data_IF_598599566456
#
_entry.id   IF_598599566456
#
_cell.length_a   1.000
_cell.length_b   1.000
_cell.length_c   1.000
_cell.angle_alpha   90.00
_cell.angle_beta   90.00
_cell.angle_gamma   90.00
#
_symmetry.space_group_name_H-M   'P 1'
#
loop_
_entity.id
_entity.type
_entity.pdbx_description
1 polymer ?
#
# COMPACT_ATOMS: atom_id res chain seq x y z
N UNK A 1 14.96 -29.39 -11.28
CA UNK A 1 14.14 -27.82 -10.55
C UNK A 1 14.18 -28.43 -9.22
N UNK A 2 14.87 -27.62 -8.19
CA UNK A 2 14.29 -27.64 -6.78
C UNK A 2 13.03 -27.49 -6.63
N UNK A 3 12.87 -28.18 -5.36
CA UNK A 3 11.20 -27.65 -4.99
C UNK A 3 10.83 -26.98 -3.99
N UNK A 4 10.82 -26.12 -4.03
CA UNK A 4 10.63 -25.10 -3.10
C UNK A 4 9.37 -25.30 -1.68
N UNK A 5 9.33 -25.42 -0.68
CA UNK A 5 8.68 -25.26 0.05
C UNK A 5 7.41 -24.46 0.44
N UNK A 6 8.12 -23.11 -0.17
CA UNK A 6 7.34 -22.10 0.12
C UNK A 6 7.49 -20.76 -1.31
N UNK A 7 6.59 -20.37 -2.29
CA UNK A 7 7.14 -19.43 -2.77
C UNK A 7 6.25 -17.85 -2.49
N UNK A 8 6.96 -16.71 -2.51
CA UNK A 8 6.51 -15.63 -2.09
C UNK A 8 6.76 -14.23 -2.99
N UNK A 9 5.32 -14.02 -3.45
CA UNK A 9 5.88 -13.17 -5.16
C UNK A 9 5.32 -11.54 -4.56
N UNK A 10 6.58 -11.05 -4.81
CA UNK A 10 6.51 -9.51 -4.13
C UNK A 10 7.10 -9.40 -3.11
N UNK A 11 7.83 -8.11 -3.31
CA UNK A 11 8.94 -7.72 -2.05
C UNK A 11 8.31 -6.04 -1.47
N UNK A 12 6.98 -6.41 -1.69
CA UNK A 12 6.54 -4.98 -0.52
C UNK A 12 6.81 -5.44 0.82
N UNK A 13 6.72 -4.41 1.62
CA UNK A 13 6.01 -4.62 3.42
C UNK A 13 5.40 -5.76 3.58
N UNK A 14 4.16 -6.33 3.07
CA UNK A 14 3.46 -7.75 2.95
C UNK A 14 4.47 -8.63 2.69
N UNK A 15 5.04 -8.76 1.98
CA UNK A 15 6.26 -10.06 0.95
C UNK A 15 7.01 -10.03 2.16
N UNK A 16 7.77 -8.81 1.93
CA UNK A 16 9.00 -8.86 3.79
C UNK A 16 8.65 -9.59 4.87
N UNK A 17 7.37 -9.32 5.13
CA UNK A 17 6.76 -10.05 6.37
C UNK A 17 6.32 -11.43 6.24
N UNK A 18 5.93 -11.80 5.53
CA UNK A 18 6.40 -13.20 4.78
C UNK A 18 7.01 -13.71 4.81
N UNK A 19 8.23 -13.68 3.96
CA UNK A 19 9.58 -14.58 4.24
C UNK A 19 10.05 -14.08 5.31
N UNK A 20 10.35 -12.88 6.07
CA UNK A 20 10.48 -13.09 7.35
C UNK A 20 9.91 -13.93 8.88
N UNK A 21 8.52 -14.07 8.50
CA UNK A 21 8.05 -14.99 9.70
C UNK A 21 8.18 -16.20 9.04
N UNK A 22 8.14 -16.87 7.22
CA UNK A 22 8.36 -18.28 7.26
C UNK A 22 9.71 -19.11 8.18
N UNK A 23 10.83 -18.16 7.56
CA UNK A 23 11.81 -18.30 8.16
C UNK A 23 11.97 -18.45 9.54
N UNK A 24 11.09 -17.22 10.69
CA UNK A 24 10.89 -17.47 11.58
C UNK A 24 9.80 -18.57 12.79
N UNK A 25 9.63 -19.57 11.79
CA UNK A 25 8.48 -20.63 11.65
C UNK A 25 9.34 -22.19 11.28
N UNK A 26 10.47 -21.88 10.81
CA UNK A 26 11.79 -22.75 10.93
C UNK A 26 11.94 -23.37 9.28
N UNK A 27 11.01 -22.27 8.17
CA UNK A 27 11.33 -22.77 6.97
C UNK A 27 12.74 -22.51 6.72
N UNK A 28 13.66 -23.17 6.26
CA UNK A 28 15.02 -23.22 5.68
C UNK A 28 14.76 -22.16 4.19
N UNK A 29 15.60 -21.12 4.16
CA UNK A 29 15.85 -20.33 3.27
C UNK A 29 15.99 -20.98 2.00
N UNK A 30 16.71 -21.86 1.66
CA UNK A 30 16.99 -22.64 0.59
C UNK A 30 15.53 -23.45 0.11
N UNK A 31 14.79 -23.67 0.82
CA UNK A 31 13.44 -24.12 0.68
C UNK A 31 12.56 -22.66 0.52
N UNK A 32 12.66 -21.70 0.50
CA UNK A 32 11.91 -20.52 -0.16
C UNK A 32 12.34 -19.85 -1.10
N UNK A 33 11.62 -19.70 -2.57
CA UNK A 33 11.60 -18.79 -3.42
C UNK A 33 10.73 -17.65 -3.27
N UNK A 34 11.52 -16.60 -3.59
CA UNK A 34 10.73 -15.18 -3.37
C UNK A 34 11.45 -14.36 -4.78
N UNK A 35 10.11 -13.84 -5.05
CA UNK A 35 10.21 -13.93 -6.70
C UNK A 35 10.10 -11.83 -6.41
N UNK A 36 10.14 -10.81 -6.96
CA UNK A 36 9.90 -9.21 -6.83
C UNK A 36 11.08 -8.88 -8.41
N UNK A 37 10.32 -7.88 -8.78
CA UNK A 37 11.33 -7.41 -10.05
C UNK A 37 12.33 -6.31 -9.63
N UNK A 38 12.36 -5.89 -8.13
CA UNK A 38 12.96 -5.02 -7.88
C UNK A 38 13.74 -4.97 -6.58
N UNK A 39 13.35 -5.89 -5.76
CA UNK A 39 13.33 -5.72 -4.29
C UNK A 39 13.20 -4.61 -3.28
N UNK A 40 12.88 -3.51 -4.23
CA UNK A 40 13.03 -2.16 -3.97
C UNK A 40 11.91 -1.53 -2.53
N UNK A 41 11.23 -2.91 -1.55
CA UNK A 41 10.45 -2.62 -0.84
C UNK A 41 8.75 -2.07 -1.59
N UNK A 42 8.85 -2.98 -2.60
CA UNK A 42 7.94 -2.07 -3.66
C UNK A 42 7.19 -0.88 -3.82
N UNK A 43 6.24 -0.64 -3.77
CA UNK A 43 5.93 0.89 -3.65
C UNK A 43 5.85 1.75 -2.86
N UNK A 44 6.47 1.44 -1.78
CA UNK A 44 6.48 2.14 -0.57
C UNK A 44 8.02 2.80 -0.91
N UNK A 45 9.49 2.02 -1.31
CA UNK A 45 10.32 2.74 -1.26
C UNK A 45 10.58 2.61 -3.14
N UNK A 46 9.64 2.96 -3.99
CA UNK A 46 10.12 3.35 -5.11
C UNK A 46 8.94 4.68 -5.81
N UNK A 47 7.59 4.68 -5.17
CA UNK A 47 7.00 5.43 -5.48
C UNK A 47 6.06 6.49 -4.72
N UNK A 48 6.47 6.15 -3.36
CA UNK A 48 5.36 6.83 -2.15
C UNK A 48 6.70 7.87 -1.24
N UNK A 49 7.85 7.74 -1.27
CA UNK A 49 9.06 8.15 -0.62
C UNK A 49 8.57 9.79 -0.08
N UNK A 50 7.88 10.37 -0.84
CA UNK A 50 7.68 11.78 -0.85
C UNK A 50 6.93 11.65 -0.28
N UNK A 51 5.66 10.93 0.35
CA UNK A 51 4.38 10.93 0.75
C UNK A 51 4.64 11.31 2.30
N UNK A 52 3.70 12.04 3.11
CA UNK A 52 3.50 11.92 4.66
C UNK A 52 3.20 10.78 5.06
N UNK A 53 3.68 10.00 6.06
CA UNK A 53 2.97 8.87 6.36
C UNK A 53 1.89 9.39 7.33
N UNK A 54 0.60 8.92 7.53
CA UNK A 54 -0.41 8.95 8.59
C UNK A 54 -0.31 7.65 10.04
N UNK A 55 0.82 7.14 9.61
CA UNK A 55 1.06 6.07 11.08
C UNK A 55 1.87 6.92 11.97
N UNK A 56 2.25 6.36 13.08
CA UNK A 56 3.32 6.64 14.08
C UNK A 56 4.05 6.28 13.83
N UNK A 57 5.31 6.56 13.87
CA UNK A 57 6.66 5.84 14.11
C UNK A 57 6.84 4.80 15.08
N UNK A 58 6.25 5.02 15.96
CA UNK A 58 6.58 3.46 16.85
C UNK A 58 5.79 1.95 16.55
N UNK A 59 4.63 2.25 15.61
CA UNK A 59 3.80 1.31 14.86
C UNK A 59 4.90 0.88 13.61
N UNK A 60 5.98 1.90 12.98
CA UNK A 60 6.89 1.41 12.24
C UNK A 60 7.52 0.67 12.73
N UNK A 61 8.06 0.87 13.94
CA UNK A 61 9.04 0.32 15.15
C UNK A 61 8.95 -1.01 15.26
N UNK A 62 7.76 -0.92 15.56
CA UNK A 62 7.04 -1.94 15.99
C UNK A 62 7.00 -3.23 14.93
N UNK A 63 7.02 -2.83 13.41
CA UNK A 63 6.87 -3.93 12.21
C UNK A 63 8.06 -4.28 12.10
N UNK A 64 9.32 -3.47 12.14
CA UNK A 64 10.62 -3.87 11.72
C UNK A 64 11.33 -4.70 12.97
N UNK A 65 10.77 -4.54 14.38
CA UNK A 65 11.16 -5.50 15.12
C UNK A 65 10.32 -6.68 15.78
N UNK A 66 9.14 -7.14 14.84
CA UNK A 66 8.21 -7.61 15.25
C UNK A 66 9.01 -9.42 14.41
N UNK A 67 9.91 -9.11 13.48
CA UNK A 67 10.53 -10.37 12.79
C UNK A 67 12.16 -11.01 13.18
N UNK A 68 12.49 -11.35 14.14
CA UNK A 68 13.86 -11.93 14.24
C UNK A 68 14.71 -11.82 12.72
N UNK A 69 14.07 -12.66 11.91
CA UNK A 69 14.56 -12.85 10.71
C UNK A 69 15.08 -11.25 10.04
N UNK A 70 14.26 -10.30 10.40
CA UNK A 70 15.01 -9.24 9.99
C UNK A 70 16.32 -8.70 10.37
N UNK A 71 16.55 -9.21 11.34
CA UNK A 71 17.70 -8.12 12.31
C UNK A 71 18.30 -7.12 12.38
N UNK A 72 16.80 -5.99 12.44
CA UNK A 72 16.50 -5.06 12.43
C UNK A 72 17.55 -4.70 13.67
N UNK A 73 17.50 -4.97 14.91
CA UNK A 73 18.57 -4.75 15.84
C UNK A 73 19.91 -4.28 15.69
N UNK A 74 20.92 -5.18 14.32
CA UNK A 74 21.89 -5.13 13.85
C UNK A 74 21.90 -3.96 12.58
N UNK A 75 20.66 -3.12 12.17
CA UNK A 75 21.11 -2.30 11.22
C UNK A 75 21.71 -1.33 11.24
N UNK A 76 22.41 -0.60 10.76
CA UNK A 76 22.79 0.85 10.65
C UNK A 76 22.27 1.89 11.06
N UNK A 77 21.61 2.94 11.60
CA UNK A 77 21.17 3.59 12.20
C UNK A 77 20.57 4.90 11.39
N UNK A 78 19.44 4.26 11.48
CA UNK A 78 18.10 4.68 10.41
C UNK A 78 17.82 6.41 11.07
N UNK A 79 17.09 7.53 9.99
CA UNK A 79 16.54 8.62 10.53
C UNK A 79 15.29 7.86 11.32
N UNK A 80 14.61 7.05 10.84
CA UNK A 80 13.44 6.82 11.37
C UNK A 80 13.66 6.19 12.95
N UNK A 81 14.51 5.98 13.48
CA UNK A 81 14.88 5.86 14.74
C UNK A 81 15.21 7.13 15.87
N UNK A 82 15.33 8.07 15.08
CA UNK A 82 15.98 9.52 15.70
C UNK A 82 14.90 9.88 15.51
N UNK A 83 13.61 9.71 15.22
CA UNK A 83 12.65 10.67 15.23
C UNK A 83 11.26 9.80 16.55
N UNK A 84 11.05 10.94 17.22
CA UNK A 84 9.77 10.66 17.91
C UNK A 84 8.68 9.54 17.95
N UNK A 85 8.44 8.45 18.86
CA UNK A 85 7.58 7.55 18.26
C UNK A 85 6.10 7.86 17.94
N UNK A 86 5.80 8.82 18.96
CA UNK A 86 4.12 9.57 18.82
C UNK A 86 3.98 9.98 17.54
N UNK A 87 5.19 10.38 16.54
CA UNK A 87 4.92 11.55 15.13
C UNK A 87 4.61 10.34 14.40
N UNK A 88 4.37 11.08 12.83
CA UNK A 88 4.04 10.72 11.86
C UNK A 88 5.50 11.04 10.95
N UNK A 89 5.82 10.52 9.81
CA UNK A 89 7.25 10.62 9.26
C UNK A 89 6.90 10.35 7.60
N UNK A 90 7.88 11.19 6.50
CA UNK A 90 7.75 10.78 5.36
C UNK A 90 8.12 9.16 5.17
N UNK A 91 7.18 8.75 4.31
CA UNK A 91 7.39 6.97 3.79
C UNK A 91 8.97 6.97 3.51
N UNK A 92 9.52 7.71 2.77
CA UNK A 92 11.10 7.42 2.41
C UNK A 92 11.52 7.27 3.38
N UNK A 93 11.97 7.81 5.08
CA UNK A 93 12.70 6.97 6.22
C UNK A 93 12.31 5.54 6.77
N UNK A 94 10.32 5.03 6.22
CA UNK A 94 10.28 3.86 6.56
C UNK A 94 10.57 2.83 5.13
N UNK A 95 10.91 3.29 3.90
CA UNK A 95 11.64 2.77 2.80
C UNK A 95 13.06 2.00 2.91
N UNK A 96 13.83 2.80 3.69
CA UNK A 96 15.06 3.08 3.94
C UNK A 96 15.37 1.80 5.17
N UNK A 97 14.83 1.56 6.13
CA UNK A 97 14.92 -0.28 6.41
C UNK A 97 14.73 -1.32 5.93
N UNK A 98 13.38 -0.96 5.24
CA UNK A 98 12.68 -2.31 4.51
C UNK A 98 13.64 -2.54 3.28
N UNK A 99 14.43 -1.78 2.83
CA UNK A 99 15.14 -1.46 1.87
C UNK A 99 16.05 -2.44 1.50
N UNK A 100 16.79 -2.27 2.79
CA UNK A 100 17.96 -2.47 4.09
C UNK A 100 17.68 -4.48 4.50
N UNK A 101 16.46 -4.43 4.72
CA UNK A 101 15.86 -5.44 5.11
C UNK A 101 15.59 -6.89 4.22
N UNK A 102 15.04 -6.20 2.90
CA UNK A 102 14.83 -6.87 2.11
C UNK A 102 16.59 -6.93 1.38
N UNK A 103 17.28 -6.67 1.13
CA UNK A 103 18.96 -7.32 1.24
C UNK A 103 19.15 -8.45 1.54
N UNK A 104 18.94 -8.45 2.96
CA UNK A 104 19.92 -9.06 3.79
C UNK A 104 18.88 -10.43 3.95
N UNK A 105 17.36 -10.64 3.78
CA UNK A 105 16.53 -11.59 3.30
C UNK A 105 17.42 -12.11 2.29
N UNK A 106 17.59 -11.40 1.12
CA UNK A 106 17.59 -12.04 -0.26
C UNK A 106 19.12 -12.82 0.14
N UNK A 107 19.99 -12.27 1.13
CA UNK A 107 21.16 -13.47 0.96
C UNK A 107 20.69 -14.85 1.53
N UNK A 108 19.52 -14.99 2.10
CA UNK A 108 19.33 -16.03 2.93
C UNK A 108 18.30 -17.36 2.07
N UNK A 109 17.61 -16.31 1.67
CA UNK A 109 16.66 -16.86 0.54
C UNK A 109 16.77 -17.65 -1.11
N UNK A 110 16.26 -17.97 -2.16
CA UNK A 110 16.24 -18.40 -3.67
C UNK A 110 15.66 -16.94 -3.69
N UNK A 111 15.94 -15.97 -4.28
CA UNK A 111 15.79 -14.75 -4.69
C UNK A 111 15.23 -14.40 -6.24
N UNK A 112 14.61 -14.43 -6.81
CA UNK A 112 14.22 -14.34 -8.40
C UNK A 112 13.96 -13.14 -8.77
N UNK A 113 14.76 -12.10 -9.51
CA UNK A 113 14.45 -10.95 -9.94
C UNK A 113 13.62 -11.18 -11.32
N UNK A 114 12.13 -11.04 -11.22
CA UNK A 114 11.23 -10.95 -12.20
C UNK A 114 9.50 -10.67 -11.33
N UNK A 115 8.59 -10.61 -12.81
CA UNK A 115 7.67 -10.78 -12.38
C UNK A 115 6.85 -12.11 -12.53
N UNK A 116 5.92 -12.48 -11.59
CA UNK A 116 5.16 -13.99 -11.88
C UNK A 116 4.55 -13.48 -12.89
N UNK A 117 3.83 -14.39 -13.81
CA UNK A 117 2.85 -14.14 -15.31
C UNK A 117 1.53 -15.39 -15.03
N UNK A 118 2.15 -16.56 -14.37
CA UNK A 118 0.89 -17.51 -14.18
C UNK A 118 1.60 -18.78 -13.34
N UNK A 119 0.45 -18.81 -12.52
CA UNK A 119 0.41 -20.03 -11.50
C UNK A 119 -0.48 -21.17 -11.71
N UNK A 120 0.11 -22.11 -11.73
CA UNK A 120 -0.52 -23.73 -12.24
C UNK A 120 -0.66 -24.58 -10.92
N UNK A 121 -1.11 -25.11 -10.79
CA UNK A 121 -1.22 -26.27 -9.83
C UNK A 121 -1.28 -27.72 -10.62
N UNK A 122 -0.19 -28.35 -9.87
CA UNK A 122 -0.41 -29.59 -10.79
C UNK A 122 0.32 -31.12 -9.46
N UNK A 123 -0.02 -31.69 -9.71
CA UNK A 123 0.80 -32.82 -8.73
C UNK A 123 1.26 -32.81 -7.25
N UNK A 124 -0.06 -31.62 -6.70
CA UNK A 124 0.11 -30.94 -5.39
C UNK A 124 0.92 -30.29 -5.47
N UNK A 125 1.56 -29.15 -6.30
CA UNK A 125 3.21 -28.16 -6.33
C UNK A 125 2.25 -27.31 -7.68
N UNK A 126 2.06 -26.40 -7.15
CA UNK A 126 2.10 -24.60 -7.86
C UNK A 126 3.44 -24.50 -8.73
N UNK A 127 3.29 -24.36 -10.09
CA UNK A 127 4.25 -23.61 -10.89
C UNK A 127 4.20 -22.57 -11.32
N UNK A 128 4.99 -21.38 -10.76
CA UNK A 128 4.86 -20.43 -10.81
C UNK A 128 6.11 -19.93 -12.06
N UNK A 129 5.09 -19.74 -12.97
CA UNK A 129 6.29 -18.75 -14.65
C UNK A 129 6.51 -17.32 -13.98
N UNK A 130 7.23 -17.23 -14.45
CA UNK A 130 8.04 -15.85 -14.97
C UNK A 130 8.52 -15.41 -16.20
N UNK A 131 9.09 -14.44 -17.22
CA UNK A 131 9.39 -14.00 -18.08
C UNK A 131 10.61 -15.02 -18.31
N UNK A 132 11.79 -15.35 -16.95
CA UNK A 132 13.09 -16.06 -17.50
C UNK A 132 12.96 -17.01 -16.87
N UNK A 133 11.95 -17.49 -16.28
CA UNK A 133 12.33 -18.89 -15.01
C UNK A 133 10.91 -19.23 -14.43
N UNK A 134 10.82 -20.83 -14.27
CA UNK A 134 9.81 -21.01 -13.79
C UNK A 134 10.55 -21.96 -12.65
N UNK A 135 9.33 -21.76 -11.36
CA UNK A 135 9.82 -22.21 -9.89
C UNK A 135 8.48 -23.38 -9.44
N UNK A 136 8.71 -24.12 -8.63
CA UNK A 136 8.44 -25.01 -8.30
C UNK A 136 7.82 -24.84 -6.76
N UNK A 137 6.76 -24.87 -6.18
CA UNK A 137 6.78 -24.66 -4.69
C UNK A 137 5.27 -25.85 -4.09
N UNK A 138 5.00 -26.06 -2.73
CA UNK A 138 4.21 -26.75 -2.46
C UNK A 138 3.38 -25.44 -1.88
N UNK A 139 3.53 -24.38 -1.62
CA UNK A 139 2.61 -23.22 -1.16
C UNK A 139 2.94 -22.14 -1.96
N UNK A 140 2.40 -20.80 -1.84
CA UNK A 140 2.64 -19.75 -2.92
C UNK A 140 1.64 -18.70 -1.92
N UNK A 141 2.56 -17.37 -1.79
CA UNK A 141 1.86 -16.23 -1.02
C UNK A 141 1.78 -15.26 -2.25
N UNK A 142 0.38 -14.52 -2.20
CA UNK A 142 0.74 -13.50 -3.33
C UNK A 142 0.49 -12.49 -2.47
N UNK A 143 1.93 -11.57 -2.74
CA UNK A 143 1.50 -10.19 -1.97
C UNK A 143 2.07 -8.77 -3.02
N UNK A 144 1.28 -8.99 -3.80
CA UNK A 144 1.16 -7.95 -5.56
C UNK A 144 1.35 -6.86 -5.26
N UNK A 145 0.51 -6.12 -3.68
CA UNK A 145 0.39 -4.86 -4.01
C UNK A 145 -1.18 -4.22 -4.60
N UNK A 146 -0.83 -2.93 -4.89
CA UNK A 146 -2.15 -2.31 -5.33
C UNK A 146 -1.65 -1.52 -6.79
N UNK A 147 -2.70 -0.69 -7.43
CA UNK A 147 -2.27 0.52 -8.30
C UNK A 147 -3.50 1.35 -8.04
N UNK A 148 -3.50 2.80 -7.90
CA UNK A 148 -4.50 3.31 -8.33
C UNK A 148 -5.54 3.30 -8.89
N UNK A 149 -6.51 3.92 -8.39
CA UNK A 149 -7.94 3.95 -8.62
C UNK A 149 -8.11 5.48 -9.84
N UNK A 150 -8.72 4.85 -10.79
CA UNK A 150 -8.74 6.17 -12.14
C UNK A 150 -10.34 6.09 -12.41
N UNK A 151 -10.46 7.57 -12.69
CA UNK A 151 -11.92 7.65 -13.24
C UNK A 151 -12.04 7.86 -14.94
N UNK A 152 -13.02 7.73 -15.45
CA UNK A 152 -12.82 8.09 -16.56
C UNK A 152 -13.39 9.25 -17.03
N UNK A 153 -12.80 10.50 -17.57
CA UNK A 153 -13.07 11.62 -17.90
C UNK A 153 -11.95 11.89 -19.25
N UNK A 154 -12.10 11.35 -20.05
CA UNK A 154 -10.92 11.62 -20.83
C UNK A 154 -10.25 13.18 -21.74
N UNK A 155 -11.42 14.08 -21.15
CA UNK A 155 -11.35 15.36 -21.85
C UNK A 155 -9.97 16.19 -20.89
N UNK A 156 -9.68 15.27 -19.72
CA UNK A 156 -8.81 15.74 -18.38
C UNK A 156 -7.69 15.50 -19.02
N UNK A 157 -6.34 16.28 -18.80
CA UNK A 157 -5.31 15.60 -18.46
C UNK A 157 -5.16 15.13 -16.74
N UNK A 158 -4.42 13.79 -17.28
CA UNK A 158 -4.09 13.33 -16.03
C UNK A 158 -2.72 13.55 -15.51
N UNK A 159 -2.86 14.24 -14.00
CA UNK A 159 -1.82 13.88 -12.97
C UNK A 159 -1.62 12.84 -12.43
N UNK A 160 -0.42 11.80 -12.83
CA UNK A 160 -0.68 10.91 -12.09
C UNK A 160 -0.57 11.01 -10.02
N UNK A 161 -1.36 10.09 -9.32
CA UNK A 161 -1.30 10.42 -8.10
C UNK A 161 0.23 10.28 -7.55
N UNK A 162 1.49 9.54 -8.09
CA UNK A 162 2.35 9.57 -7.51
C UNK A 162 3.42 11.03 -7.63
N UNK A 163 2.78 12.18 -8.93
CA UNK A 163 3.79 13.07 -8.63
C UNK A 163 2.53 13.67 -8.06
N UNK A 164 1.26 13.98 -7.96
CA UNK A 164 0.85 15.00 -7.36
C UNK A 164 0.96 14.68 -5.39
N UNK A 165 1.13 13.60 -5.21
CA UNK A 165 1.77 13.84 -3.79
C UNK A 165 2.97 13.95 -3.85
N UNK A 166 3.98 14.00 -4.37
CA UNK A 166 5.30 14.64 -4.55
C UNK A 166 5.61 15.96 -4.72
N UNK A 167 5.59 16.96 -3.69
CA UNK A 167 5.89 18.39 -3.91
C UNK A 167 7.13 18.65 -5.00
N UNK A 168 7.91 17.98 -5.13
CA UNK A 168 9.12 18.04 -6.17
C UNK A 168 8.86 17.74 -7.49
N UNK A 169 8.51 16.77 -7.91
CA UNK A 169 7.54 16.50 -8.91
C UNK A 169 6.64 17.13 -9.46
N UNK A 170 5.49 17.47 -8.77
CA UNK A 170 4.67 18.41 -8.66
C UNK A 170 5.01 19.90 -9.40
N UNK A 171 5.75 20.46 -8.68
CA UNK A 171 6.65 21.50 -8.73
C UNK A 171 7.25 21.57 -10.50
N UNK A 172 7.50 20.53 -10.93
CA UNK A 172 8.32 20.17 -12.29
C UNK A 172 7.00 20.59 -13.23
N UNK A 173 5.69 20.62 -12.95
CA UNK A 173 4.83 20.29 -13.64
C UNK A 173 4.44 22.39 -14.17
N UNK A 174 4.43 22.61 -15.52
CA UNK A 174 3.48 23.80 -15.45
C UNK A 174 2.05 24.22 -15.40
N UNK A 175 1.69 24.62 -14.34
CA UNK A 175 0.06 24.94 -14.29
C UNK A 175 -0.64 25.75 -14.28
N UNK A 176 0.39 26.70 -14.96
CA UNK A 176 0.00 28.50 -14.76
C UNK A 176 -1.49 28.85 -14.98
N UNK A 177 -1.91 27.58 -15.87
CA UNK A 177 -3.16 28.12 -16.49
C UNK A 177 -4.19 27.25 -16.36
N UNK A 178 -3.67 26.24 -15.20
CA UNK A 178 -4.64 24.96 -15.33
C UNK A 178 -5.25 24.95 -14.11
N UNK A 179 -6.66 24.74 -14.32
CA UNK A 179 -8.05 24.17 -13.34
C UNK A 179 -7.70 22.49 -12.87
N UNK A 180 -7.18 22.63 -11.97
CA UNK A 180 -7.10 20.90 -11.64
C UNK A 180 -8.28 20.05 -10.96
N UNK A 181 -8.91 19.13 -11.39
CA UNK A 181 -10.17 18.57 -10.45
C UNK A 181 -9.19 17.71 -9.97
N UNK A 182 -9.54 18.14 -8.18
CA UNK A 182 -8.73 16.42 -7.06
C UNK A 182 -10.01 15.73 -6.93
N UNK A 183 -10.19 14.38 -6.95
CA UNK A 183 -11.17 13.78 -6.81
C UNK A 183 -10.90 12.78 -5.65
N UNK A 184 -11.73 13.09 -4.46
CA UNK A 184 -11.79 12.31 -3.31
C UNK A 184 -11.70 13.41 -2.16
N UNK A 185 -11.65 12.58 -0.92
CA UNK A 185 -11.57 13.65 0.76
C UNK A 185 -10.97 13.15 1.36
N UNK A 186 -9.95 12.18 1.09
CA UNK A 186 -9.09 11.54 2.42
C UNK A 186 -7.95 11.60 2.77
N UNK A 187 -7.13 10.78 3.08
CA UNK A 187 -5.52 11.21 3.52
C UNK A 187 -4.70 11.97 2.28
N UNK A 188 -5.04 11.15 1.10
CA UNK A 188 -4.16 11.68 -0.17
C UNK A 188 -4.81 12.52 -0.95
N UNK A 189 -5.77 13.31 -0.31
CA UNK A 189 -6.79 14.17 -1.36
C UNK A 189 -6.06 15.56 -0.17
N UNK A 190 -5.99 15.63 0.94
CA UNK A 190 -5.51 16.37 1.73
C UNK A 190 -3.83 16.48 2.02
N UNK A 191 -3.07 15.58 1.44
CA UNK A 191 -2.04 15.90 0.71
C UNK A 191 -1.84 16.92 -0.52
N UNK A 192 -2.49 16.10 -1.59
CA UNK A 192 -2.27 16.49 -2.57
C UNK A 192 -2.74 18.03 -3.34
N UNK A 193 -4.32 18.57 -2.28
CA UNK A 193 -4.09 19.94 -1.94
C UNK A 193 -3.31 20.85 -1.49
N UNK A 194 -2.59 20.59 -1.01
CA UNK A 194 -1.23 21.63 -0.23
C UNK A 194 -0.35 22.05 -1.36
N UNK A 195 -0.10 19.98 -1.55
CA UNK A 195 0.95 20.66 -2.57
C UNK A 195 0.36 21.35 -4.62
N UNK A 196 -0.72 20.96 -4.10
CA UNK A 196 -1.13 22.20 -5.56
C UNK A 196 -1.05 23.54 -5.15
N UNK A 197 -1.55 23.73 -3.99
CA UNK A 197 -2.03 24.87 -3.99
C UNK A 197 -0.12 25.44 -3.50
N UNK A 198 0.64 25.02 -3.33
CA UNK A 198 2.05 25.28 -3.07
C UNK A 198 2.48 26.01 -4.30
N UNK A 199 1.80 25.27 -5.62
CA UNK A 199 2.52 25.65 -7.14
C UNK A 199 1.58 26.83 -7.72
N UNK A 200 2.10 27.18 -8.60
CA UNK A 200 1.25 28.59 -9.66
C UNK A 200 -0.06 27.96 -10.13
N UNK A 201 -0.45 26.80 -9.99
CA UNK A 201 -2.11 26.49 -10.49
C UNK A 201 -2.92 27.48 -10.72
N UNK A 202 -3.65 27.99 -11.61
CA UNK A 202 -4.73 28.69 -11.47
C UNK A 202 -5.76 28.64 -10.59
N UNK A 203 -6.51 27.54 -10.43
CA UNK A 203 -7.67 26.98 -9.87
C UNK A 203 -7.30 25.39 -9.13
N UNK A 204 -7.70 25.17 -8.37
CA UNK A 204 -8.26 24.00 -7.44
C UNK A 204 -9.40 23.29 -7.18
N UNK A 205 -10.12 22.55 -7.83
CA UNK A 205 -11.57 22.37 -7.77
C UNK A 205 -11.65 20.64 -6.80
N UNK A 206 -11.46 20.47 -5.78
CA UNK A 206 -12.33 19.19 -5.49
C UNK A 206 -13.59 18.93 -5.29
N UNK A 207 -13.70 17.45 -5.62
CA UNK A 207 -14.89 16.50 -5.67
C UNK A 207 -14.68 15.55 -4.83
N UNK A 208 -16.08 15.78 -4.21
CA UNK A 208 -15.91 14.76 -2.75
C UNK A 208 -17.32 14.35 -2.53
N UNK A 209 -17.37 13.05 -2.49
CA UNK A 209 -18.97 12.07 -1.87
C UNK A 209 -19.29 12.48 -0.32
N UNK A 210 -18.21 12.57 0.43
CA UNK A 210 -18.39 12.41 2.07
C UNK A 210 -17.95 13.33 2.65
N UNK A 211 -18.18 14.10 4.11
CA UNK A 211 -17.29 14.85 5.11
C UNK A 211 -15.98 14.29 5.07
N UNK A 212 -15.32 15.52 5.39
CA UNK A 212 -13.82 14.77 5.68
C UNK A 212 -14.12 13.68 7.14
N UNK A 213 -13.29 12.44 7.39
CA UNK A 213 -13.53 12.01 8.95
C UNK A 213 -12.24 11.87 9.44
N UNK A 214 -12.28 11.86 10.84
CA UNK A 214 -10.47 12.49 11.32
C UNK A 214 -10.36 11.29 12.59
N UNK A 215 -9.40 10.66 12.69
CA UNK A 215 -9.22 9.37 13.43
C UNK A 215 -8.85 10.04 14.89
N UNK A 216 -9.57 9.11 15.79
CA UNK A 216 -9.36 9.87 17.48
C UNK A 216 -9.00 8.86 17.74
N UNK A 217 -8.26 9.00 19.08
CA UNK A 217 -7.28 8.15 19.41
C UNK A 217 -8.14 8.07 21.19
N UNK A 218 -8.34 6.94 21.54
CA UNK A 218 -9.24 6.59 22.48
C UNK A 218 -8.12 5.23 23.57
N UNK A 219 -7.28 6.13 24.39
CA UNK A 219 -6.50 4.95 25.03
C UNK A 219 -5.81 4.06 23.76
N UNK A 220 -5.72 3.23 24.03
CA UNK A 220 -5.04 1.85 22.76
C UNK A 220 -5.91 1.77 21.78
N UNK A 221 -6.97 2.19 21.66
CA UNK A 221 -8.02 1.63 19.81
C UNK A 221 -7.41 3.32 19.51
N UNK A 222 -8.04 3.41 18.20
CA UNK A 222 -8.17 4.40 16.93
C UNK A 222 -9.83 4.55 16.19
N UNK A 223 -10.45 5.54 16.74
CA UNK A 223 -11.82 5.38 15.80
C UNK A 223 -11.33 5.94 14.43
N UNK A 224 -11.99 5.38 13.33
CA UNK A 224 -11.64 5.30 12.30
C UNK A 224 -10.32 5.26 11.76
N UNK A 225 -9.31 4.20 12.43
CA UNK A 225 -8.42 3.95 12.14
C UNK A 225 -7.96 3.54 10.62
N UNK A 226 -8.39 3.06 9.72
CA UNK A 226 -8.10 2.80 8.43
C UNK A 226 -8.63 4.15 7.40
N UNK A 227 -9.34 4.77 7.76
CA UNK A 227 -10.57 5.91 7.22
C UNK A 227 -10.36 7.28 7.04
N UNK A 228 -10.01 7.64 8.68
CA UNK A 228 -9.96 8.67 9.37
C UNK A 228 -8.33 9.33 8.84
N UNK A 229 -8.28 11.06 8.42
CA UNK A 229 -7.40 11.82 8.58
C UNK A 229 -6.62 11.75 9.51
N UNK A 230 -5.50 11.50 9.93
CA UNK A 230 -4.22 11.42 11.00
C UNK A 230 -2.66 13.09 10.44
N UNK A 231 -2.39 12.92 11.27
CA UNK A 231 -0.77 14.05 11.36
C UNK A 231 -1.08 15.64 10.78
N UNK A 232 -0.33 15.53 9.97
CA UNK A 232 -0.17 17.16 9.06
C UNK A 232 -1.73 17.01 7.86
N UNK A 233 -2.40 15.52 7.46
CA UNK A 233 -3.28 16.09 6.47
C UNK A 233 -4.51 16.20 7.47
N UNK A 234 -4.98 15.63 8.83
CA UNK A 234 -5.70 16.02 9.80
C UNK A 234 -5.57 17.52 10.16
N UNK A 235 -4.29 18.17 10.49
CA UNK A 235 -4.34 19.62 10.37
C UNK A 235 -4.91 20.42 9.62
N UNK A 236 -4.21 20.16 8.41
CA UNK A 236 -4.43 21.20 7.10
C UNK A 236 -5.77 20.86 7.07
N UNK A 237 -6.59 20.05 6.77
CA UNK A 237 -7.97 19.82 6.87
C UNK A 237 -8.79 20.66 8.17
N UNK A 238 -8.51 20.72 8.93
CA UNK A 238 -9.44 21.59 10.09
C UNK A 238 -9.06 22.58 9.74
N UNK A 239 -8.31 23.50 9.22
CA UNK A 239 -7.93 24.73 8.84
C UNK A 239 -8.59 25.16 7.40
N UNK A 240 -8.46 24.01 6.54
CA UNK A 240 -8.50 24.37 5.27
C UNK A 240 -9.78 24.11 4.38
N UNK A 241 -10.49 23.29 5.04
CA UNK A 241 -11.68 22.37 4.63
C UNK A 241 -12.81 22.26 5.28
N UNK A 242 -12.42 22.57 7.30
CA UNK A 242 -13.59 22.42 7.71
C UNK A 242 -13.51 24.17 8.53
N UNK A 243 -12.55 25.02 7.79
CA UNK A 243 -12.17 26.31 8.60
C UNK A 243 -12.82 27.12 6.96
N UNK A 244 -11.18 28.06 6.85
CA UNK A 244 -11.38 28.60 5.45
C UNK A 244 -11.09 28.17 4.31
N UNK A 245 -11.82 28.12 3.41
CA UNK A 245 -10.99 27.68 1.79
C UNK A 245 -10.04 28.40 1.45
N UNK A 246 -8.50 28.04 1.34
CA UNK A 246 -7.70 28.87 0.45
C UNK A 246 -8.30 29.50 -0.88
N UNK A 247 -8.31 30.71 -1.31
CA UNK A 247 -8.27 31.27 -2.26
C UNK A 247 -8.82 30.69 -3.32
N UNK A 248 -7.73 29.86 -4.07
CA UNK A 248 -7.62 29.20 -5.25
C UNK A 248 -8.25 27.75 -5.17
N UNK A 249 -8.55 27.30 -4.02
CA UNK A 249 -9.57 26.33 -3.25
C UNK A 249 -10.91 26.51 -3.66
N UNK A 250 -11.88 25.42 -4.63
CA UNK A 250 -13.26 25.19 -4.36
C UNK A 250 -13.63 23.80 -4.12
N UNK A 251 -14.65 23.84 -3.65
CA UNK A 251 -15.01 22.15 -3.13
C UNK A 251 -16.75 21.88 -3.83
N UNK A 252 -16.63 20.97 -4.67
CA UNK A 252 -17.99 20.46 -5.22
C UNK A 252 -18.56 19.08 -4.37
N UNK A 253 -19.79 18.90 -3.89
CA UNK A 253 -20.20 17.56 -3.53
C UNK A 253 -20.51 16.97 -5.02
N UNK A 254 -20.71 15.83 -5.30
CA UNK A 254 -20.46 15.05 -6.25
C UNK A 254 -21.88 14.93 -7.01
N UNK A 255 -22.68 15.26 -5.95
CA UNK A 255 -23.99 15.19 -6.62
C UNK A 255 -24.63 16.29 -6.10
N UNK A 256 -24.09 17.57 -6.34
CA UNK A 256 -24.49 18.86 -6.60
C UNK A 256 -24.75 18.79 -8.19
N UNK A 257 -25.72 20.07 -8.25
CA UNK A 257 -26.23 20.28 -9.44
C UNK A 257 -25.19 21.07 -10.55
N UNK A 258 -24.16 21.84 -10.14
CA UNK A 258 -22.79 22.56 -10.24
C UNK A 258 -21.99 21.49 -10.63
N UNK A 259 -21.90 19.87 -10.44
CA UNK A 259 -20.98 18.85 -10.67
C UNK A 259 -19.93 18.84 -12.22
N UNK A 260 -21.45 18.74 -13.14
CA UNK A 260 -20.61 18.71 -14.57
C UNK A 260 -20.42 20.15 -14.84
N UNK A 261 -21.08 21.42 -14.25
CA UNK A 261 -20.93 22.41 -15.07
C UNK A 261 -18.93 23.06 -14.78
N UNK A 262 -19.08 22.07 -13.30
CA UNK A 262 -17.54 22.95 -12.73
C UNK A 262 -16.58 21.51 -13.59
N UNK A 263 -16.59 20.36 -13.15
CA UNK A 263 -16.10 19.47 -14.02
C UNK A 263 -15.66 19.91 -15.31
N UNK A 264 -16.53 20.40 -16.28
CA UNK A 264 -16.18 20.87 -17.77
C UNK A 264 -15.30 21.96 -17.31
N UNK A 265 -15.53 22.95 -16.85
CA UNK A 265 -14.37 23.90 -16.76
C UNK A 265 -12.93 23.30 -16.15
N UNK A 266 -12.60 22.21 -16.03
CA UNK A 266 -11.27 22.01 -15.36
C UNK A 266 -10.49 21.25 -16.88
N UNK A 267 -9.08 21.08 -16.70
CA UNK A 267 -8.58 20.89 -17.32
C UNK A 267 -7.50 19.48 -17.25
N UNK A 268 -7.43 19.95 -15.85
CA UNK A 268 -6.78 18.26 -15.38
C UNK A 268 -7.27 17.94 -14.14
N UNK A 269 -7.01 16.36 -14.12
CA UNK A 269 -7.44 15.65 -12.92
C UNK A 269 -6.45 15.20 -12.24
N UNK A 270 -6.62 14.98 -11.34
CA UNK A 270 -5.97 13.86 -10.12
C UNK A 270 -7.08 12.71 -9.45
N UNK A 271 -7.22 11.72 -9.33
CA UNK A 271 -7.52 10.80 -8.85
C UNK A 271 -7.01 10.18 -7.32
N UNK A 272 -7.51 10.58 -6.29
CA UNK A 272 -7.42 10.17 -5.01
C UNK A 272 -8.43 9.14 -4.53
N UNK A 273 -9.34 8.50 -5.16
CA UNK A 273 -9.80 7.65 -5.35
C UNK A 273 -10.14 6.38 -4.39
N UNK A 274 -8.34 6.03 -3.85
CA UNK A 274 -8.60 4.32 -3.45
C UNK A 274 -7.72 3.80 -4.06
N UNK A 275 -7.16 2.28 -4.13
CA UNK A 275 -6.58 1.77 -4.66
C UNK A 275 -7.39 0.46 -5.38
N UNK A 276 -7.13 -0.30 -5.78
CA UNK A 276 -7.29 -1.03 -6.71
C UNK A 276 -6.11 -2.17 -6.51
N UNK A 277 -6.51 -4.02 -6.54
CA UNK A 277 -5.37 -4.81 -6.60
C UNK A 277 -5.01 -4.69 -8.04
N UNK A 278 -3.28 -5.12 -7.74
CA UNK A 278 -2.83 -4.81 -8.85
C UNK A 278 -3.48 -6.54 -9.63
N UNK A 279 -3.11 -6.35 -11.47
CA UNK A 279 -3.27 -7.67 -12.23
C UNK A 279 -2.80 -8.83 -11.61
N UNK A 280 -3.15 -9.80 -11.21
CA UNK A 280 -2.67 -11.17 -10.74
C UNK A 280 -2.00 -11.61 -11.48
N UNK A 281 -1.04 -12.93 -11.78
CA UNK A 281 -0.37 -13.72 -11.86
C UNK A 281 -1.90 -14.72 -12.89
N UNK A 282 -1.69 -14.90 -13.69
CA UNK A 282 -3.07 -15.34 -14.44
C UNK A 282 -2.62 -17.25 -13.97
N UNK A 283 -4.43 -17.55 -13.73
CA UNK A 283 -4.71 -19.13 -12.91
C UNK A 283 -5.17 -19.78 -14.29
N UNK A 284 -4.96 -20.57 -15.02
CA UNK A 284 -6.11 -20.66 -16.37
C UNK A 284 -6.65 -21.78 -16.28
N UNK A 285 -6.41 -22.36 -14.77
CA UNK A 285 -6.89 -23.75 -14.74
C UNK A 285 -8.47 -23.23 -13.79
N UNK A 286 -8.77 -21.84 -13.56
CA UNK A 286 -10.02 -21.42 -12.48
C UNK A 286 -10.57 -20.10 -13.02
N UNK A 287 -9.51 -19.24 -14.01
CA UNK A 287 -9.85 -18.11 -13.98
C UNK A 287 -9.49 -16.95 -13.08
N UNK A 288 -10.19 -16.07 -12.75
CA UNK A 288 -9.92 -15.45 -11.88
C UNK A 288 -10.59 -15.78 -10.14
N UNK A 289 -9.68 -15.64 -9.24
CA UNK A 289 -10.16 -16.38 -7.87
C UNK A 289 -9.92 -15.04 -6.68
N UNK A 290 -10.98 -15.62 -5.95
CA UNK A 290 -11.56 -14.81 -4.49
C UNK A 290 -10.11 -15.08 -3.55
N UNK A 291 -10.62 -14.39 -2.82
CA UNK A 291 -10.03 -14.64 -1.60
C UNK A 291 -10.81 -14.33 -0.19
N UNK A 292 -10.71 -15.43 0.67
CA UNK A 292 -11.72 -15.20 2.09
C UNK A 292 -10.79 -13.99 3.09
N UNK A 293 -11.41 -12.81 3.24
CA UNK A 293 -10.77 -11.77 3.99
C UNK A 293 -10.38 -12.05 5.26
N UNK A 294 -10.73 -13.21 5.82
CA UNK A 294 -10.65 -13.94 7.60
C UNK A 294 -9.59 -14.76 7.31
N UNK A 295 -9.12 -15.16 6.71
CA UNK A 295 -8.15 -16.72 6.61
C UNK A 295 -6.75 -16.00 5.60
N UNK A 296 -6.88 -15.27 4.25
CA UNK A 296 -6.63 -14.92 3.01
C UNK A 296 -6.46 -15.72 2.39
N UNK A 297 -6.70 -17.27 2.40
CA UNK A 297 -6.70 -18.33 1.36
C UNK A 297 -7.59 -18.10 0.23
N UNK A 298 -6.82 -18.31 -0.74
CA UNK A 298 -7.24 -18.08 -2.58
C UNK A 298 -7.90 -19.67 -3.16
N UNK A 299 -6.71 -21.15 -2.52
CA UNK A 299 -7.00 -22.06 -3.04
C UNK A 299 -6.04 -22.71 -2.27
N UNK A 300 -6.35 -24.36 -2.26
CA UNK A 300 -5.44 -25.02 -1.84
C UNK A 300 -3.65 -24.91 -2.16
N UNK A 301 -2.88 -24.47 -1.03
CA UNK A 301 -1.77 -24.00 -0.71
C UNK A 301 -1.16 -22.84 -1.58
N UNK A 302 -2.43 -21.69 -1.46
CA UNK A 302 -2.27 -20.42 -3.08
C UNK A 302 -3.22 -19.46 -1.48
N UNK A 303 -2.20 -18.14 -1.04
CA UNK A 303 -2.34 -17.01 -0.18
C UNK A 303 -2.49 -15.75 -0.47
N UNK A 304 -3.35 -15.24 0.05
CA UNK A 304 -3.05 -13.80 -0.12
C UNK A 304 -2.65 -12.89 1.04
N UNK A 305 -1.68 -11.75 0.83
CA UNK A 305 -1.59 -10.78 1.90
C UNK A 305 -1.24 -9.42 1.44
N UNK A 306 -1.30 -8.15 2.50
CA UNK A 306 -1.03 -6.77 1.84
C UNK A 306 -2.14 -6.76 1.70
N UNK A 307 -1.69 -5.04 1.10
CA UNK A 307 -2.89 -3.98 0.31
C UNK A 307 -3.73 -5.02 -0.83
N UNK A 308 -3.40 -5.84 -1.70
CA UNK A 308 -4.07 -6.44 -2.51
C UNK A 308 -5.05 -7.50 -1.94
N UNK A 309 -4.22 -7.57 -0.52
CA UNK A 309 -5.79 -9.46 0.22
C UNK A 309 -5.56 -8.76 1.47
N UNK A 310 -6.42 -7.15 1.75
CA UNK A 310 -6.61 -6.92 3.46
C UNK A 310 -7.43 -8.06 3.67
N UNK A 311 -6.84 -8.07 5.21
CA UNK A 311 -7.63 -8.66 6.44
C UNK A 311 -8.67 -7.19 6.30
N UNK A 312 -9.73 -8.36 6.42
CA UNK A 312 -11.72 -7.77 7.07
C UNK A 312 -11.37 -7.84 8.52
N UNK A 313 -11.28 -6.74 9.24
CA UNK A 313 -11.62 -6.34 10.88
C UNK A 313 -12.71 -5.41 11.14
N UNK A 314 -13.81 -5.91 12.58
CA UNK A 314 -14.55 -5.21 12.78
C UNK A 314 -13.66 -4.62 13.87
N UNK A 315 -14.07 -3.28 13.79
CA UNK A 315 -13.22 -2.74 15.72
C UNK A 315 -14.25 -2.66 16.41
N UNK A 316 -14.01 -2.44 17.94
CA UNK A 316 -14.78 -2.37 19.35
C UNK A 316 -16.31 -1.82 19.14
N UNK A 317 -16.17 -0.65 18.35
CA UNK A 317 -17.60 0.22 18.08
C UNK A 317 -18.85 -0.81 17.05
N UNK A 318 -18.21 -2.12 16.46
CA UNK A 318 -18.86 -2.76 15.31
C UNK A 318 -19.26 -2.28 14.29
N UNK A 319 -17.83 -1.49 14.09
CA UNK A 319 -17.21 -1.05 12.67
C UNK A 319 -16.57 -1.67 11.73
N UNK A 320 -17.19 -2.49 10.54
CA UNK A 320 -15.66 -3.43 9.43
C UNK A 320 -15.08 -2.26 9.17
N UNK A 321 -13.57 -2.74 9.14
CA UNK A 321 -12.70 -2.04 7.77
C UNK A 321 -12.14 -2.93 7.34
N UNK A 322 -11.54 -2.84 6.18
CA UNK A 322 -10.39 -3.35 5.55
C UNK A 322 -8.77 -3.22 6.29
N UNK A 323 -8.20 -3.65 6.76
CA UNK A 323 -6.85 -3.16 7.45
C UNK A 323 -5.75 -3.40 6.64
N UNK A 324 -5.15 -1.89 5.99
CA UNK A 324 -4.31 -1.72 5.54
C UNK A 324 -3.26 -0.55 6.22
N UNK A 325 -2.03 -1.16 6.24
CA UNK A 325 -0.48 -0.23 6.84
C UNK A 325 0.38 -1.67 7.26
N UNK A 326 1.71 -1.26 7.44
CA UNK A 326 2.89 -2.47 7.10
C UNK A 326 2.28 -2.80 8.72
N UNK A 327 2.42 -2.52 9.97
CA UNK A 327 2.10 -3.06 11.41
C UNK A 327 0.64 -4.43 10.81
N UNK A 328 -0.17 -3.79 10.63
CA UNK A 328 -1.64 -5.01 9.94
C UNK A 328 -0.88 -5.75 9.34
N UNK A 329 -0.04 -5.81 8.22
CA UNK A 329 0.18 -7.10 7.57
C UNK A 329 1.28 -7.80 8.03
N UNK A 330 1.96 -7.17 8.96
CA UNK A 330 2.38 -8.30 10.03
C UNK A 330 1.58 -9.01 10.95
N UNK A 331 0.66 -8.29 11.75
CA UNK A 331 -0.02 -8.78 12.38
C UNK A 331 -0.65 -10.27 12.17
N UNK A 332 -1.46 -9.76 10.66
CA UNK A 332 -1.98 -10.62 9.88
C UNK A 332 -0.78 -11.81 9.54
N UNK A 333 0.10 -11.75 8.99
CA UNK A 333 0.77 -13.04 8.42
C UNK A 333 1.09 -13.64 10.03
N UNK A 334 1.25 -13.24 11.73
CA UNK A 334 0.95 -13.84 12.43
C UNK A 334 0.24 -14.53 12.32
N UNK A 335 -1.16 -14.31 12.43
CA UNK A 335 -2.41 -14.59 13.01
C UNK A 335 -2.82 -15.92 11.86
N UNK A 336 -2.24 -15.52 10.67
CA UNK A 336 -2.97 -16.44 9.30
C UNK A 336 -2.21 -17.95 9.29
N UNK A 337 -0.40 -17.40 8.95
CA UNK A 337 0.55 -18.24 8.67
C UNK A 337 0.59 -19.54 9.67
N UNK A 338 0.48 -19.72 10.84
CA UNK A 338 0.01 -20.82 11.66
C UNK A 338 -1.11 -21.79 10.73
N UNK A 339 -2.26 -21.26 10.61
CA UNK A 339 -3.46 -21.72 9.20
C UNK A 339 -2.73 -22.90 8.47
N UNK A 340 -1.97 -21.63 7.31
CA UNK A 340 -1.18 -21.63 6.15
C UNK A 340 -0.37 -22.62 6.25
N UNK A 341 0.53 -22.81 7.28
CA UNK A 341 1.06 -24.19 7.75
C UNK A 341 0.74 -25.42 7.43
N UNK A 342 -0.56 -25.62 7.68
CA UNK A 342 -1.52 -26.62 8.01
C UNK A 342 -2.31 -27.03 6.35
N UNK A 343 -1.79 -26.03 5.66
CA UNK A 343 -3.49 -25.25 4.65
C UNK A 343 -2.99 -25.83 2.84
N UNK A 344 -1.97 -27.41 3.26
CA UNK A 344 -1.14 -27.69 2.35
C UNK A 344 -2.26 -27.88 0.85
N UNK A 345 -1.23 -28.10 -0.42
CA UNK A 345 -2.43 -28.86 -1.52
C UNK A 345 -2.22 -29.88 -1.68
#
# INVERSE_FOLDING_TARGET
MTVHSWAVIGAGPAGIAAVGRLLDHGIRGDEIAWVDPDFAAGDVGTKWRAVPGNTHVSLFLDYLNTSPSFRFAEAPAFELTTIDPGQTCLLGLVAEPLVWISQHLRERVHAVRGTATELTLSNRRWLVRTADAEIEAKNVILATGSVPKKLDHPHLQEIPVEVALDPHQLGQLDLTDATVAVFGSSHSTMVALPNLLATQVHKVVNFYRSPTKYAVYFGDEILFDDTGLKGNAAAWSRENIDGTYPERLQRYWVNSPEFAEQLQACTHAIYTVGFSRRRLPATPQWGELEYDPVNGIIAPGLFGLGIAFPEYGIDSFGSGQYRIGLIKFMQRVNTALPVWLNYGT
#
